data_IF_670783727836
#
_entry.id   IF_670783727836
#
_cell.length_a   1.000
_cell.length_b   1.000
_cell.length_c   1.000
_cell.angle_alpha   90.00
_cell.angle_beta   90.00
_cell.angle_gamma   90.00
#
_symmetry.space_group_name_H-M   'P 1'
#
loop_
_entity.id
_entity.type
_entity.pdbx_description
1 polymer ?
#
# COMPACT_ATOMS: atom_id res chain seq x y z
N UNK A 1 1.91 3.19 35.23
CA UNK A 1 1.69 3.03 33.72
C UNK A 1 3.04 1.62 33.68
N UNK A 2 3.03 0.99 33.15
CA UNK A 2 4.20 0.29 32.55
C UNK A 2 5.42 1.04 31.43
N UNK A 3 6.46 0.71 31.27
CA UNK A 3 7.05 1.34 29.98
C UNK A 3 6.46 0.96 28.85
N UNK A 4 6.28 -0.71 28.74
CA UNK A 4 5.62 -1.22 27.46
C UNK A 4 4.48 -0.27 27.27
N UNK A 5 3.88 0.17 28.16
CA UNK A 5 2.10 0.63 27.59
C UNK A 5 2.45 1.89 27.04
N UNK A 6 3.36 2.81 27.43
CA UNK A 6 4.02 4.10 26.92
C UNK A 6 4.95 3.64 25.75
N UNK A 7 5.35 2.92 25.54
CA UNK A 7 5.80 2.62 24.01
C UNK A 7 4.33 2.27 22.68
N UNK A 8 3.85 1.26 23.19
CA UNK A 8 2.53 0.91 22.17
C UNK A 8 1.69 2.46 22.20
N UNK A 9 1.72 3.10 23.07
CA UNK A 9 0.53 4.37 22.97
C UNK A 9 1.26 5.44 22.22
N UNK A 10 2.41 5.29 22.53
CA UNK A 10 3.23 6.48 21.08
C UNK A 10 3.23 5.98 19.50
N UNK A 11 3.17 4.54 19.22
CA UNK A 11 3.67 4.12 18.53
C UNK A 11 1.72 4.24 17.63
N UNK A 12 1.16 3.97 18.19
CA UNK A 12 -0.21 4.21 17.81
C UNK A 12 -0.96 5.08 17.31
N UNK A 13 0.17 6.39 18.36
CA UNK A 13 -0.02 7.98 17.84
C UNK A 13 0.41 8.21 16.34
N UNK A 14 1.63 7.42 16.20
CA UNK A 14 1.98 7.65 15.12
C UNK A 14 1.70 7.00 13.75
N UNK A 15 1.13 6.26 13.99
CA UNK A 15 0.36 5.39 13.33
C UNK A 15 -1.08 6.43 12.37
N UNK A 16 -1.71 6.69 13.59
CA UNK A 16 -2.80 7.69 13.09
C UNK A 16 -3.25 8.86 12.79
N UNK A 17 -1.07 9.40 13.30
CA UNK A 17 -0.81 10.73 12.17
C UNK A 17 -0.49 10.36 10.40
N UNK A 18 0.38 8.85 10.29
CA UNK A 18 0.78 8.62 9.53
C UNK A 18 -0.66 8.32 8.33
N UNK A 19 -1.58 7.85 9.04
CA UNK A 19 -3.03 7.76 8.16
C UNK A 19 -3.81 9.13 8.37
N UNK A 20 -3.85 10.08 8.81
CA UNK A 20 -4.30 10.90 8.16
C UNK A 20 -3.70 11.78 7.59
N UNK A 21 -2.44 11.89 7.59
CA UNK A 21 -1.48 12.17 5.79
C UNK A 21 -1.83 11.37 5.53
N UNK A 22 -1.80 9.96 4.86
CA UNK A 22 -1.96 9.43 3.66
C UNK A 22 -3.39 9.80 3.27
N UNK A 23 -4.67 9.96 3.98
CA UNK A 23 -5.79 10.04 3.93
C UNK A 23 -5.94 11.69 2.86
N UNK A 24 -4.97 12.14 3.75
CA UNK A 24 -5.13 13.79 2.93
C UNK A 24 -4.13 13.93 1.68
N UNK A 25 -3.13 13.18 0.96
CA UNK A 25 -2.16 12.98 0.26
C UNK A 25 -2.43 12.18 -0.57
N UNK A 26 -2.29 11.06 -0.34
CA UNK A 26 -2.96 10.06 -1.35
C UNK A 26 -4.15 9.68 -1.29
N UNK A 27 -5.54 10.85 -1.08
CA UNK A 27 -6.48 10.80 -1.04
C UNK A 27 -7.66 8.78 -0.62
N UNK A 28 -6.67 8.47 -0.30
CA UNK A 28 -7.05 7.42 0.44
C UNK A 28 -8.93 7.33 1.12
N UNK A 29 -9.25 6.33 0.68
CA UNK A 29 -10.16 6.29 2.23
C UNK A 29 -9.93 5.72 3.67
N UNK A 30 -10.25 6.35 4.96
CA UNK A 30 -9.83 5.97 6.15
C UNK A 30 -9.39 4.85 6.26
N UNK A 31 -9.65 3.54 5.97
CA UNK A 31 -9.40 2.13 5.91
C UNK A 31 -8.66 2.20 5.72
N UNK A 32 -8.35 2.63 4.52
CA UNK A 32 -7.33 2.19 3.58
C UNK A 32 -6.13 2.57 3.78
N UNK A 33 -6.00 4.24 4.39
CA UNK A 33 -5.17 5.33 4.76
C UNK A 33 -4.54 4.40 6.04
N UNK A 34 -5.27 3.67 6.97
CA UNK A 34 -4.83 3.44 8.44
C UNK A 34 -4.51 1.92 8.11
N UNK A 35 -4.56 1.32 7.20
CA UNK A 35 -3.97 -0.38 6.95
C UNK A 35 -2.17 0.02 6.38
N UNK A 36 -2.77 1.01 5.32
CA UNK A 36 -1.17 1.48 5.13
C UNK A 36 -0.18 1.75 6.08
N UNK A 37 -0.57 2.46 6.92
CA UNK A 37 -0.11 3.03 8.09
C UNK A 37 0.62 2.35 9.06
N UNK A 38 -0.13 1.14 9.20
CA UNK A 38 0.02 0.10 10.06
C UNK A 38 0.98 -1.39 8.83
N UNK A 39 1.00 -0.93 7.64
CA UNK A 39 1.83 -1.84 7.04
C UNK A 39 3.17 -1.13 6.96
N UNK A 40 3.49 0.31 7.12
CA UNK A 40 4.27 0.70 7.12
C UNK A 40 5.27 0.94 8.40
N UNK A 41 4.47 0.57 9.99
CA UNK A 41 4.88 0.67 10.99
C UNK A 41 5.46 -1.27 10.68
N UNK A 42 5.47 -1.98 10.00
CA UNK A 42 5.46 -3.26 9.96
C UNK A 42 4.63 -4.88 10.05
N UNK A 43 3.28 -4.25 10.15
CA UNK A 43 2.75 -5.19 10.65
C UNK A 43 2.31 -5.44 9.30
N UNK A 44 2.19 -7.19 10.12
CA UNK A 44 1.60 -7.85 8.59
C UNK A 44 -0.06 -7.78 8.63
N UNK A 45 -0.32 -8.45 7.13
CA UNK A 45 -1.86 -8.56 6.95
C UNK A 45 -2.92 -9.00 8.17
N UNK A 46 -2.48 -10.02 8.82
CA UNK A 46 -3.37 -10.79 9.74
C UNK A 46 -3.13 -9.91 11.39
N UNK A 47 -1.97 -8.79 11.32
CA UNK A 47 -2.02 -8.42 12.68
C UNK A 47 -2.47 -6.74 12.34
N UNK A 48 -2.70 -6.10 10.88
CA UNK A 48 -3.58 -5.04 10.99
C UNK A 48 -5.14 -5.33 10.85
N UNK A 49 -5.44 -6.61 10.34
CA UNK A 49 -6.32 -7.34 10.28
C UNK A 49 -7.44 -7.05 11.82
N UNK A 50 -6.50 -7.54 12.23
CA UNK A 50 -7.09 -7.36 14.46
C UNK A 50 -7.15 -5.95 14.68
N UNK A 51 -6.15 -5.12 14.10
CA UNK A 51 -6.06 -3.69 14.69
C UNK A 51 -7.62 -3.17 13.86
N UNK A 52 -7.65 -3.43 12.67
CA UNK A 52 -9.13 -2.51 12.20
C UNK A 52 -10.10 -3.38 12.51
N UNK A 53 -10.07 -4.46 13.06
CA UNK A 53 -11.26 -5.42 12.70
C UNK A 53 -12.05 -5.86 11.52
N UNK A 54 -11.00 -6.05 11.03
CA UNK A 54 -11.75 -6.86 9.82
C UNK A 54 -10.94 -7.89 9.62
N UNK A 55 -11.02 -8.44 8.35
CA UNK A 55 -10.46 -9.62 7.75
C UNK A 55 -9.11 -9.62 6.81
N UNK A 56 -8.29 -10.70 6.95
CA UNK A 56 -7.11 -10.63 6.16
C UNK A 56 -6.82 -10.40 4.66
N UNK A 57 -7.90 -11.25 3.94
CA UNK A 57 -8.53 -10.80 2.48
C UNK A 57 -8.53 -9.45 2.04
N UNK A 58 -9.18 -8.91 3.25
CA UNK A 58 -9.64 -7.17 2.47
C UNK A 58 -8.48 -6.42 2.95
N UNK A 59 -7.45 -6.81 3.91
CA UNK A 59 -6.52 -6.03 4.10
C UNK A 59 -5.13 -6.04 2.62
N UNK A 60 -5.26 -7.41 2.30
CA UNK A 60 -4.39 -7.80 1.24
C UNK A 60 -4.87 -7.13 -0.15
N UNK A 61 -6.30 -7.26 -0.43
CA UNK A 61 -6.86 -6.08 -1.31
C UNK A 61 -6.80 -4.93 -1.64
N UNK A 62 -6.64 -4.67 -0.19
CA UNK A 62 -6.44 -3.31 0.32
C UNK A 62 -4.94 -2.52 -0.26
N UNK A 63 -3.88 -3.87 -0.06
CA UNK A 63 -2.56 -3.43 -0.62
C UNK A 63 -2.44 -3.73 -2.12
N UNK A 64 -2.58 -4.61 -2.42
CA UNK A 64 -2.78 -5.17 -3.72
C UNK A 64 -3.28 -3.78 -4.62
N UNK A 65 -4.40 -2.91 -4.37
CA UNK A 65 -5.34 -2.02 -5.22
C UNK A 65 -3.99 -0.87 -4.94
N UNK A 66 -3.54 -0.90 -3.90
CA UNK A 66 -2.69 0.69 -3.66
C UNK A 66 -1.68 0.28 -5.06
N UNK A 67 -0.64 -1.07 -4.81
CA UNK A 67 0.26 -1.56 -5.09
C UNK A 67 -0.28 -1.38 -7.09
N UNK A 68 -1.33 -1.88 -7.62
CA UNK A 68 -1.63 -1.49 -8.59
C UNK A 68 -1.66 0.19 -9.43
N UNK A 69 -2.20 0.69 -8.47
CA UNK A 69 -2.29 1.99 -8.68
C UNK A 69 -0.52 2.91 -8.30
N UNK A 70 0.13 2.34 -7.73
CA UNK A 70 1.09 3.14 -7.32
C UNK A 70 2.75 2.22 -7.23
N UNK A 71 2.58 1.88 -7.77
CA UNK A 71 3.69 0.90 -7.30
C UNK A 71 4.13 -0.27 -5.74
N UNK A 72 4.95 -1.30 -5.80
CA UNK A 72 4.94 -2.08 -4.24
C UNK A 72 5.58 -1.08 -3.17
N UNK A 73 6.02 -0.43 -4.06
CA UNK A 73 6.86 0.55 -3.11
C UNK A 73 6.06 1.83 -1.94
N UNK A 74 5.04 2.15 -2.81
CA UNK A 74 3.99 2.57 -1.81
C UNK A 74 3.37 1.69 -0.80
N UNK A 75 3.28 0.60 -0.74
CA UNK A 75 3.34 -0.50 0.62
C UNK A 75 4.53 -0.79 0.92
N UNK A 76 5.34 -0.68 0.99
CA UNK A 76 6.72 -1.36 1.60
C UNK A 76 7.64 -0.40 2.18
N UNK A 77 7.10 0.81 2.32
CA UNK A 77 7.59 1.97 2.81
C UNK A 77 8.16 1.70 4.56
N UNK A 78 9.32 1.31 4.98
CA UNK A 78 9.45 0.51 6.03
C UNK A 78 9.47 1.80 7.42
N UNK A 79 8.87 2.75 7.54
CA UNK A 79 8.75 4.11 8.62
C UNK A 79 7.50 4.65 8.35
N UNK A 80 7.14 4.47 9.27
CA UNK A 80 6.19 5.39 9.94
C UNK A 80 6.07 6.84 9.87
N UNK A 81 5.88 7.47 9.07
CA UNK A 81 5.53 9.26 8.78
C UNK A 81 6.87 9.39 7.54
N UNK A 82 7.21 8.48 7.12
CA UNK A 82 7.90 8.85 5.94
C UNK A 82 7.01 9.07 4.97
N UNK A 83 7.30 10.03 3.65
CA UNK A 83 6.49 9.90 2.70
C UNK A 83 6.32 8.79 1.92
N UNK A 84 6.08 8.12 1.68
CA UNK A 84 6.16 7.10 0.81
C UNK A 84 5.61 7.67 -0.89
N UNK A 85 6.24 6.80 -1.80
CA UNK A 85 6.28 7.22 -3.02
C UNK A 85 4.62 6.88 -3.12
N UNK A 86 3.99 8.01 -3.73
CA UNK A 86 2.43 7.75 -4.09
C UNK A 86 2.55 8.44 -5.95
N UNK A 87 3.81 8.26 -6.59
CA UNK A 87 3.80 8.33 -8.13
C UNK A 87 3.24 7.21 -8.61
N UNK A 88 2.14 7.69 -9.94
CA UNK A 88 1.63 6.63 -10.45
C UNK A 88 2.93 5.58 -11.01
N UNK A 89 2.22 4.66 -11.40
CA UNK A 89 2.68 3.07 -12.19
C UNK A 89 3.34 4.20 -13.76
N UNK A 90 4.19 4.36 -14.71
CA UNK A 90 4.66 4.62 -15.40
C UNK A 90 5.38 3.26 -16.37
N UNK A 91 5.23 3.24 -17.38
CA UNK A 91 5.70 2.06 -18.45
C UNK A 91 7.42 1.87 -18.09
N UNK A 92 7.75 3.86 -18.22
CA UNK A 92 9.54 3.36 -17.76
C UNK A 92 9.73 3.19 -16.64
N UNK A 93 9.04 3.33 -15.78
CA UNK A 93 9.07 2.49 -13.78
C UNK A 93 9.00 0.99 -14.07
N UNK A 94 8.13 0.47 -15.07
CA UNK A 94 8.14 -1.12 -15.39
C UNK A 94 9.33 -1.68 -15.77
N UNK A 95 9.83 -0.92 -16.71
CA UNK A 95 11.13 -1.77 -17.59
C UNK A 95 12.21 -1.52 -17.15
N UNK A 96 12.52 -0.07 -16.57
CA UNK A 96 13.60 0.37 -15.99
C UNK A 96 14.00 0.04 -14.58
N UNK A 97 13.28 0.84 -13.69
CA UNK A 97 13.41 0.32 -12.32
C UNK A 97 12.72 -0.96 -12.08
N UNK A 98 12.10 -1.38 -12.73
CA UNK A 98 11.17 -3.36 -11.71
C UNK A 98 12.52 -4.10 -12.06
N UNK A 99 12.69 -4.90 -11.53
CA UNK A 99 13.57 -6.75 -11.80
C UNK A 99 12.24 -7.11 -12.51
N UNK A 100 12.87 -8.09 -14.02
CA UNK A 100 11.50 -9.19 -14.56
C UNK A 100 10.80 -9.49 -13.78
N UNK A 101 11.23 -9.98 -12.56
CA UNK A 101 10.57 -10.62 -11.90
C UNK A 101 9.14 -9.51 -11.24
N UNK A 102 9.73 -8.90 -10.49
CA UNK A 102 8.80 -8.09 -9.90
C UNK A 102 7.78 -7.04 -10.66
N UNK A 103 8.40 -7.18 -11.94
CA UNK A 103 7.71 -6.13 -13.22
C UNK A 103 6.18 -7.54 -13.39
N UNK A 104 6.50 -8.69 -13.42
CA UNK A 104 5.75 -9.68 -13.58
C UNK A 104 4.49 -9.76 -12.57
N UNK A 105 4.84 -9.96 -11.14
CA UNK A 105 4.29 -10.17 -9.84
C UNK A 105 3.28 -8.38 -10.02
N UNK A 106 3.93 -7.21 -10.31
CA UNK A 106 2.99 -6.09 -10.48
C UNK A 106 2.37 -6.54 -11.42
N UNK A 107 2.26 -6.78 -12.83
CA UNK A 107 1.14 -7.12 -13.96
C UNK A 107 0.36 -8.35 -13.63
N UNK A 108 0.54 -9.07 -12.46
CA UNK A 108 -0.39 -10.32 -12.00
C UNK A 108 -1.13 -9.70 -11.22
N UNK A 109 -0.86 -8.92 -9.98
CA UNK A 109 -1.42 -7.70 -9.54
C UNK A 109 -2.43 -7.08 -9.78
N UNK A 110 -1.51 -6.05 -10.86
CA UNK A 110 -2.26 -4.94 -11.37
C UNK A 110 -3.57 -5.29 -12.35
N UNK A 111 -3.50 -6.72 -13.23
CA UNK A 111 -4.82 -7.73 -13.55
C UNK A 111 -5.72 -8.04 -13.15
N UNK A 112 -5.68 -7.68 -11.85
CA UNK A 112 -7.22 -7.94 -10.67
C UNK A 112 -7.41 -6.91 -10.39
N UNK A 113 -6.55 -5.82 -11.00
CA UNK A 113 -7.51 -4.34 -10.54
C UNK A 113 -7.61 -2.94 -11.92
N UNK A 114 -7.61 -3.90 -12.96
CA UNK A 114 -7.49 -3.22 -14.05
C UNK A 114 -8.07 -1.92 -13.56
N UNK A 115 -8.95 -1.91 -13.38
CA UNK A 115 -10.18 -0.29 -13.30
C UNK A 115 -9.39 0.71 -12.50
N UNK A 116 -8.25 0.39 -12.09
CA UNK A 116 -7.28 1.39 -11.44
C UNK A 116 -5.95 1.33 -11.96
N UNK A 117 -5.40 0.69 -12.85
CA UNK A 117 -4.32 0.98 -13.31
C UNK A 117 -3.83 2.28 -14.10
N UNK A 118 -2.67 3.12 -14.15
CA UNK A 118 -2.55 4.27 -14.99
C UNK A 118 -2.90 3.15 -16.34
N UNK A 119 -3.42 4.65 -17.19
CA UNK A 119 -3.94 4.14 -19.03
C UNK A 119 -2.89 3.73 -19.49
N UNK A 120 -1.07 4.28 -19.29
CA UNK A 120 -0.17 4.16 -20.11
C UNK A 120 0.07 2.46 -19.84
N UNK A 121 -0.52 2.04 -18.75
CA UNK A 121 -0.19 -0.02 -18.56
C UNK A 121 -1.03 -0.45 -18.67
N UNK A 122 -2.70 -0.23 -19.38
CA UNK A 122 -3.33 -0.96 -20.18
C UNK A 122 -3.46 -1.99 -20.86
N UNK A 123 -2.27 -1.84 -21.85
CA UNK A 123 -2.41 -2.71 -23.17
C UNK A 123 -1.03 -3.61 -22.11
N UNK A 124 -0.40 -3.68 -20.94
CA UNK A 124 0.67 -4.32 -19.77
C UNK A 124 -0.22 -5.74 -19.54
N UNK A 125 -1.72 -5.11 -19.19
CA UNK A 125 -2.57 -5.88 -17.93
C UNK A 125 -3.84 -6.07 -19.09
N UNK A 126 -3.72 -5.67 -20.19
CA UNK A 126 -4.95 -6.43 -21.10
C UNK A 126 -4.57 -6.76 -22.73
N UNK A 127 -3.41 -7.69 -22.69
CA UNK A 127 -2.73 -7.99 -23.75
C UNK A 127 -3.73 -8.53 -25.11
N UNK A 128 -4.71 -8.79 -24.91
CA UNK A 128 -5.80 -9.16 -25.55
C UNK A 128 -6.97 -7.82 -26.37
N UNK A 129 -6.68 -7.05 -25.45
CA UNK A 129 -7.59 -5.78 -25.90
C UNK A 129 -7.00 -5.23 -27.62
#
# INVERSE_FOLDING_TARGET
>A
MSSNQKIMQSEKRKIQLAASYLKRVGGFRESVARALAYRHAGYSHSGIAKELDTNEGTVASWMDRVAAEYGFEAIETKSVGAQPDLEEMTTERLDDEYSNEVAMDWIEVATDYRDIVPDELQERVNPDR
#
